data_IF_200321474304
#
_entry.id   IF_200321474304
#
_cell.length_a   1.000
_cell.length_b   1.000
_cell.length_c   1.000
_cell.angle_alpha   90.00
_cell.angle_beta   90.00
_cell.angle_gamma   90.00
#
_symmetry.space_group_name_H-M   'P 1'
#
loop_
_entity.id
_entity.type
_entity.pdbx_description
1 polymer ?
#
# COMPACT_ATOMS: atom_id res chain seq x y z
N UNK A 1 4.92 12.33 4.44
CA UNK A 1 4.49 12.08 2.68
C UNK A 1 2.95 12.81 2.77
N UNK A 2 2.98 13.83 2.65
CA UNK A 2 1.73 14.85 2.81
C UNK A 2 0.89 15.18 1.75
N UNK A 3 2.02 16.10 0.87
CA UNK A 3 1.69 16.66 0.36
C UNK A 3 0.92 15.91 -1.07
N UNK A 4 1.36 14.42 -1.23
CA UNK A 4 0.64 13.93 -2.03
C UNK A 4 -0.57 13.75 -1.77
N UNK A 5 -1.18 13.32 -0.55
CA UNK A 5 -2.62 13.33 -0.12
C UNK A 5 -3.58 14.58 -0.62
N UNK A 6 -2.74 16.32 -0.64
CA UNK A 6 -3.53 16.85 -0.85
C UNK A 6 -3.71 16.74 -2.63
N UNK A 7 -3.38 15.99 -3.52
CA UNK A 7 -3.73 16.35 -4.44
C UNK A 7 -5.10 15.99 -5.24
N UNK A 8 -6.01 16.94 -5.57
CA UNK A 8 -7.15 16.42 -5.42
C UNK A 8 -7.91 15.69 -7.01
N UNK A 9 -7.32 15.16 -7.72
CA UNK A 9 -6.83 14.61 -8.46
C UNK A 9 -6.33 13.28 -8.85
N UNK A 10 -5.11 13.37 -7.72
CA UNK A 10 -4.29 12.22 -7.93
C UNK A 10 -5.21 10.41 -7.83
N UNK A 11 -5.15 9.73 -8.44
CA UNK A 11 -6.30 8.76 -9.20
C UNK A 11 -4.79 7.41 -8.82
N UNK A 12 -3.40 7.52 -9.53
CA UNK A 12 -2.61 6.53 -9.73
C UNK A 12 -1.29 7.17 -8.84
N UNK A 13 -0.48 6.36 -8.20
CA UNK A 13 0.56 6.73 -7.60
C UNK A 13 1.66 5.88 -7.75
N UNK A 14 2.57 5.92 -8.19
CA UNK A 14 3.57 4.93 -8.58
C UNK A 14 5.26 5.08 -7.40
N UNK A 15 5.34 4.92 -7.07
CA UNK A 15 6.83 4.93 -6.30
C UNK A 15 7.74 4.40 -6.62
N UNK A 16 8.49 4.39 -7.11
CA UNK A 16 9.54 3.65 -7.82
C UNK A 16 11.01 3.91 -7.39
N UNK A 17 11.85 2.57 -7.62
CA UNK A 17 13.62 3.39 -7.37
C UNK A 17 13.73 4.59 -6.39
N UNK A 18 14.12 4.14 -4.79
CA UNK A 18 13.65 4.84 -3.65
C UNK A 18 13.06 6.82 -3.49
N UNK A 19 12.37 6.26 -5.06
CA UNK A 19 11.34 7.52 -4.79
C UNK A 19 10.73 8.20 -3.27
N UNK A 20 11.04 7.08 -2.17
CA UNK A 20 10.73 8.00 -1.09
C UNK A 20 12.26 6.87 -0.57
N UNK A 21 12.54 7.19 1.12
CA UNK A 21 13.22 6.43 1.91
C UNK A 21 12.95 6.50 3.32
N UNK A 22 13.08 5.43 3.89
CA UNK A 22 12.47 5.46 5.31
C UNK A 22 11.76 3.76 5.43
N UNK A 23 12.21 3.16 6.52
CA UNK A 23 11.64 1.67 6.82
C UNK A 23 10.23 2.16 7.14
N UNK A 24 10.20 2.90 8.06
CA UNK A 24 8.32 3.30 8.07
C UNK A 24 7.65 4.03 7.30
N UNK A 25 6.25 3.80 7.04
CA UNK A 25 5.44 4.48 6.39
C UNK A 25 4.79 4.50 7.63
N UNK A 26 4.47 6.26 8.28
CA UNK A 26 3.99 6.35 9.18
C UNK A 26 2.28 6.48 8.66
N UNK A 27 1.16 6.21 9.70
CA UNK A 27 -0.40 7.05 9.38
C UNK A 27 -0.13 8.25 9.69
N UNK A 28 -0.97 9.36 8.45
CA UNK A 28 -0.60 10.36 8.64
C UNK A 28 -2.97 10.32 8.76
N UNK A 29 -3.64 11.69 9.59
CA UNK A 29 -4.57 11.78 9.57
C UNK A 29 -5.33 12.37 7.60
N UNK A 30 -3.90 12.74 7.22
CA UNK A 30 -4.41 13.10 5.77
C UNK A 30 -4.71 11.58 4.61
N UNK A 31 -5.40 11.90 4.33
CA UNK A 31 -6.32 10.91 3.01
C UNK A 31 -5.76 10.90 1.70
N UNK A 32 -5.99 9.86 1.04
CA UNK A 32 -5.78 9.73 -0.67
C UNK A 32 -6.77 9.94 -1.37
N UNK A 33 -7.69 10.85 -1.21
CA UNK A 33 -9.05 10.79 -1.54
C UNK A 33 -9.68 10.18 -3.14
N UNK A 34 -9.04 10.06 -3.61
CA UNK A 34 -9.13 10.04 -5.23
C UNK A 34 -7.95 8.76 -5.74
N UNK A 35 -7.30 8.40 -4.95
CA UNK A 35 -6.31 7.32 -4.95
C UNK A 35 -6.90 5.79 -5.34
N UNK A 36 -6.88 5.76 -6.83
CA UNK A 36 -7.78 4.29 -7.18
C UNK A 36 -6.24 3.07 -7.30
N UNK A 37 -5.05 3.72 -7.42
CA UNK A 37 -3.81 2.62 -7.76
C UNK A 37 -2.94 3.19 -7.14
N UNK A 38 -1.77 2.22 -6.39
CA UNK A 38 -0.94 2.69 -5.68
C UNK A 38 0.22 1.23 -6.09
N UNK A 39 1.45 1.87 -6.32
CA UNK A 39 2.86 1.15 -6.90
C UNK A 39 3.73 1.38 -5.89
N UNK A 40 4.19 0.58 -5.48
CA UNK A 40 6.07 0.44 -4.69
C UNK A 40 6.58 -0.55 -5.70
N UNK A 41 7.51 0.17 -5.79
CA UNK A 41 8.62 -0.74 -6.79
C UNK A 41 10.12 -0.44 -6.00
N UNK A 42 10.62 -1.24 -5.58
CA UNK A 42 12.26 -1.01 -5.14
C UNK A 42 12.20 -0.01 -3.97
N UNK A 43 11.30 -0.03 -3.14
CA UNK A 43 11.55 0.37 -1.98
C UNK A 43 12.67 -0.41 -0.41
N UNK A 44 12.59 0.77 0.39
CA UNK A 44 13.11 0.09 1.62
C UNK A 44 12.34 0.13 2.64
N UNK A 45 11.14 -0.04 2.60
CA UNK A 45 9.84 -0.36 3.97
C UNK A 45 9.90 -1.35 4.49
N UNK A 46 10.01 -1.32 5.66
CA UNK A 46 10.08 -2.76 6.34
C UNK A 46 8.63 -2.70 7.08
N UNK A 47 8.25 -1.98 7.87
CA UNK A 47 6.77 -1.57 8.46
C UNK A 47 5.11 -0.61 7.44
N UNK A 48 5.07 -1.21 7.07
CA UNK A 48 3.88 -0.49 6.58
C UNK A 48 2.92 0.00 7.53
N UNK A 49 2.78 0.91 8.09
CA UNK A 49 0.92 1.47 8.97
C UNK A 49 0.44 2.27 8.16
N UNK A 50 -0.37 1.86 7.37
CA UNK A 50 -1.36 2.16 6.80
C UNK A 50 -2.87 1.80 7.43
N UNK A 51 -3.59 2.29 6.95
CA UNK A 51 -5.04 2.38 7.56
C UNK A 51 -6.08 2.24 6.81
N UNK A 52 -7.71 1.16 6.62
CA UNK A 52 -8.16 1.91 5.16
C UNK A 52 -8.96 3.54 5.12
N UNK A 53 -8.85 3.75 6.24
CA UNK A 53 -9.70 4.96 5.93
C UNK A 53 -8.68 6.35 4.90
N UNK A 54 -7.54 5.45 5.47
CA UNK A 54 -6.18 6.99 4.36
C UNK A 54 -6.59 6.67 3.05
N UNK A 55 -7.31 5.77 2.38
CA UNK A 55 -7.11 4.84 0.99
C UNK A 55 -8.52 4.59 0.56
N UNK A 56 -9.39 5.24 0.78
CA UNK A 56 -11.06 5.27 0.97
C UNK A 56 -11.75 4.61 -0.81
N UNK A 57 -10.65 4.75 -1.94
CA UNK A 57 -11.05 4.30 -2.64
C UNK A 57 -9.91 3.73 -3.61
N UNK A 58 -9.36 3.24 -3.15
CA UNK A 58 -7.97 2.39 -3.52
C UNK A 58 -9.00 1.08 -4.30
N UNK A 59 -8.18 1.00 -5.24
CA UNK A 59 -8.67 -0.46 -6.00
C UNK A 59 -7.81 -1.26 -6.35
N UNK A 60 -6.09 -0.94 -6.68
CA UNK A 60 -5.58 -1.86 -6.32
C UNK A 60 -3.81 -1.74 -5.94
N UNK A 61 -3.86 -2.35 -5.79
CA UNK A 61 -1.73 -2.12 -4.56
C UNK A 61 -1.33 -2.86 -5.51
N UNK A 62 0.09 -3.09 -6.10
CA UNK A 62 0.83 -3.36 -6.86
C UNK A 62 2.07 -3.19 -5.90
N UNK A 63 3.09 -4.24 -5.69
CA UNK A 63 4.39 -3.93 -4.87
C UNK A 63 5.16 -4.82 -5.45
N UNK A 64 6.44 -4.32 -5.74
CA UNK A 64 7.23 -4.80 -6.44
C UNK A 64 8.98 -4.72 -5.94
N UNK A 65 9.87 -5.77 -6.05
CA UNK A 65 11.11 -5.53 -5.52
C UNK A 65 11.18 -5.04 -4.02
N UNK A 66 10.25 -5.56 -3.15
CA UNK A 66 10.43 -4.76 -1.76
C UNK A 66 10.21 -6.21 -0.92
N UNK A 67 11.72 -6.21 -0.96
CA UNK A 67 12.83 -7.55 -0.06
C UNK A 67 12.17 -7.24 1.26
N UNK A 68 12.33 -5.70 1.92
CA UNK A 68 12.67 -5.87 3.13
C UNK A 68 10.97 -5.53 4.13
N UNK A 69 9.89 -5.66 3.19
CA UNK A 69 8.58 -5.53 3.82
C UNK A 69 8.39 -6.89 4.77
N UNK A 70 7.39 -6.17 6.12
CA UNK A 70 7.52 -7.43 7.02
C UNK A 70 5.66 -7.74 6.54
N UNK A 71 5.06 -7.08 6.21
CA UNK A 71 3.51 -7.44 6.17
C UNK A 71 3.18 -6.16 5.43
N UNK A 72 1.70 -6.41 4.58
CA UNK A 72 0.57 -5.33 4.51
C UNK A 72 -0.15 -5.55 5.39
N UNK A 73 -0.80 -4.33 5.74
CA UNK A 73 -1.47 -4.00 7.36
C UNK A 73 -3.05 -4.93 6.92
N UNK A 74 -3.60 -5.76 8.00
CA UNK A 74 -4.92 -5.89 7.92
C UNK A 74 -6.26 -4.68 7.65
N UNK A 75 -5.92 -3.58 7.94
CA UNK A 75 -7.04 -2.51 7.33
C UNK A 75 -6.76 -2.39 6.47
N UNK A 76 -5.76 -2.89 5.36
CA UNK A 76 -5.67 -2.77 3.68
C UNK A 76 -6.99 -3.42 3.44
N UNK A 77 -7.51 -5.02 4.05
CA UNK A 77 -8.56 -5.42 3.93
C UNK A 77 -9.98 -4.62 3.85
N UNK A 78 -9.72 -4.04 5.01
CA UNK A 78 -10.93 -3.25 5.17
C UNK A 78 -11.80 -2.70 4.28
N UNK A 79 -10.54 -1.94 2.98
CA UNK A 79 -11.03 -0.81 2.42
C UNK A 79 -12.29 -1.74 0.67
N UNK A 80 -13.41 -1.61 0.73
CA UNK A 80 -14.13 -1.85 0.53
C UNK A 80 -14.30 -1.76 -1.62
N UNK A 81 -13.51 -1.21 -1.55
CA UNK A 81 -13.26 -1.04 -3.53
C UNK A 81 -12.19 -1.89 -3.82
N UNK A 82 -11.30 -2.14 -2.88
CA UNK A 82 -10.38 -3.09 -3.06
C UNK A 82 -10.24 -4.53 -3.79
N UNK A 83 -9.92 -4.40 -5.20
CA UNK A 83 -10.17 -5.50 -6.08
C UNK A 83 -9.51 -6.18 -5.86
N UNK A 84 -7.49 -6.26 -5.90
CA UNK A 84 -6.47 -7.26 -6.07
C UNK A 84 -5.69 -6.43 -5.14
N UNK A 85 -4.80 -7.24 -4.83
CA UNK A 85 -3.58 -7.07 -4.46
C UNK A 85 -2.47 -8.03 -5.09
N UNK A 86 -1.44 -7.45 -5.89
CA UNK A 86 -0.17 -8.02 -6.51
C UNK A 86 1.08 -7.81 -5.82
N UNK A 87 1.77 -8.58 -5.41
CA UNK A 87 3.47 -8.73 -4.80
C UNK A 87 3.79 -9.57 -5.70
N UNK A 88 4.83 -8.95 -6.63
CA UNK A 88 6.08 -9.65 -7.20
C UNK A 88 7.51 -9.48 -6.68
N UNK A 89 8.61 -10.59 -6.33
CA UNK A 89 9.48 -10.62 -5.15
C UNK A 89 9.39 -9.33 -4.24
N UNK A 90 8.68 -10.26 -3.28
CA UNK A 90 8.49 -9.33 -1.80
C UNK A 90 9.11 -10.47 -0.87
N UNK A 91 9.02 -10.52 0.75
CA UNK A 91 9.25 -11.17 1.54
C UNK A 91 8.64 -12.06 1.46
N UNK A 92 8.29 -13.21 1.98
CA UNK A 92 7.87 -14.40 2.32
C UNK A 92 6.61 -14.47 3.40
N UNK A 93 7.10 -12.87 4.11
CA UNK A 93 6.23 -12.79 5.16
C UNK A 93 5.01 -11.40 4.78
N UNK A 94 5.61 -10.77 3.83
CA UNK A 94 4.82 -9.86 2.57
C UNK A 94 3.54 -11.03 2.40
N UNK A 95 3.97 -12.17 1.30
CA UNK A 95 3.07 -13.14 0.81
C UNK A 95 2.12 -13.78 1.36
N UNK A 96 2.78 -14.03 2.68
CA UNK A 96 1.62 -14.38 3.83
C UNK A 96 0.69 -13.88 4.61
N UNK A 97 1.43 -12.26 4.40
CA UNK A 97 0.10 -11.49 4.93
C UNK A 97 -1.16 -10.88 3.50
N UNK A 98 -0.27 -11.09 2.63
CA UNK A 98 -1.38 -10.90 1.46
C UNK A 98 -2.26 -11.71 1.17
N UNK A 99 -1.72 -13.31 0.97
CA UNK A 99 -2.47 -14.29 0.68
C UNK A 99 -3.74 -14.16 1.88
N UNK A 100 -3.73 -13.82 3.18
CA UNK A 100 -4.45 -14.25 4.44
C UNK A 100 -5.74 -12.95 4.01
N UNK A 101 -5.45 -12.06 3.98
CA UNK A 101 -6.21 -10.96 3.14
C UNK A 101 -7.08 -11.18 2.16
N UNK A 102 -6.49 -11.83 1.07
CA UNK A 102 -7.57 -12.68 0.08
C UNK A 102 -8.50 -13.50 0.54
N UNK A 103 -8.47 -14.29 1.54
CA UNK A 103 -8.87 -15.32 2.41
C UNK A 103 -10.14 -14.55 3.15
N UNK A 104 -9.80 -13.55 3.59
CA UNK A 104 -10.94 -12.77 4.24
C UNK A 104 -12.29 -12.28 4.19
N UNK A 105 -11.88 -12.15 2.51
CA UNK A 105 -12.71 -11.67 1.39
C UNK A 105 -13.80 -12.90 0.90
N UNK A 106 -14.04 -14.06 1.77
CA UNK A 106 -14.88 -14.70 1.53
C UNK A 106 -15.73 -15.43 2.10
#
# INVERSE_FOLDING_TARGET
>A
MTILCTLPKLEVLKLKDYAFQGSEWEPTDERFQQLKFLLLDGTDLIHWKASSFQFPKLEGLVRKNCYCLYEIPEDVAEIPTLQFIELYHCSSTADDSANRIQEEEH
#
